data_IF_506865556564
#
_entry.id   IF_506865556564
#
_cell.length_a   1.000
_cell.length_b   1.000
_cell.length_c   1.000
_cell.angle_alpha   90.00
_cell.angle_beta   90.00
_cell.angle_gamma   90.00
#
_symmetry.space_group_name_H-M   'P 1'
#
loop_
_entity.id
_entity.type
_entity.pdbx_description
1 polymer ?
#
# COMPACT_ATOMS: atom_id res chain seq x y z
N UNK A 1 -64.54 -19.94 -8.15
CA UNK A 1 -64.93 -19.93 -8.83
C UNK A 1 -64.17 -19.35 -10.21
N UNK A 2 -64.51 -20.06 -11.53
CA UNK A 2 -63.97 -19.57 -12.56
C UNK A 2 -62.33 -19.59 -13.03
N UNK A 3 -62.10 -20.71 -13.52
CA UNK A 3 -61.13 -20.38 -14.58
C UNK A 3 -61.55 -19.93 -16.14
N UNK A 4 -60.25 -19.68 -16.79
CA UNK A 4 -60.70 -19.58 -18.53
C UNK A 4 -58.92 -19.19 -18.80
N UNK A 5 -58.15 -19.54 -18.99
CA UNK A 5 -57.11 -20.55 -20.09
C UNK A 5 -57.20 -19.22 -21.11
N UNK A 6 -56.41 -18.73 -22.26
CA UNK A 6 -55.24 -19.96 -23.23
C UNK A 6 -53.83 -19.27 -23.52
N UNK A 7 -52.96 -19.63 -23.67
CA UNK A 7 -52.46 -20.42 -24.71
C UNK A 7 -51.77 -19.53 -26.10
N UNK A 8 -50.01 -19.27 -26.17
CA UNK A 8 -49.51 -19.94 -27.51
C UNK A 8 -49.31 -18.82 -28.26
N UNK A 9 -47.85 -18.67 -28.54
CA UNK A 9 -47.51 -18.77 -29.59
C UNK A 9 -45.35 -17.86 -29.37
N UNK A 10 -44.96 -19.01 -29.67
CA UNK A 10 -43.32 -18.48 -30.28
C UNK A 10 -43.33 -18.03 -31.60
N UNK A 11 -41.95 -17.58 -31.40
CA UNK A 11 -41.00 -16.84 -32.82
C UNK A 11 -39.62 -16.84 -32.59
N UNK A 12 -38.73 -17.83 -32.33
CA UNK A 12 -37.22 -17.37 -32.61
C UNK A 12 -37.19 -16.72 -33.79
N UNK A 13 -36.55 -15.94 -34.30
CA UNK A 13 -36.10 -15.71 -35.58
C UNK A 13 -34.44 -15.11 -35.25
N UNK A 14 -33.15 -16.88 -35.76
CA UNK A 14 -32.35 -16.30 -35.78
C UNK A 14 -32.39 -15.57 -37.23
N UNK A 15 -31.76 -14.55 -37.31
CA UNK A 15 -31.43 -13.56 -38.52
C UNK A 15 -29.58 -13.93 -38.64
N UNK A 16 -28.92 -15.23 -39.05
CA UNK A 16 -27.78 -15.71 -39.94
C UNK A 16 -27.45 -14.93 -40.75
N UNK A 17 -26.52 -13.71 -40.80
CA UNK A 17 -26.51 -13.11 -42.22
C UNK A 17 -24.96 -13.55 -42.38
N UNK A 18 -24.69 -14.85 -43.17
CA UNK A 18 -23.57 -14.99 -44.22
C UNK A 18 -23.40 -14.02 -44.85
N UNK A 19 -22.05 -13.11 -44.89
CA UNK A 19 -21.54 -12.46 -45.95
C UNK A 19 -20.75 -13.34 -46.79
N UNK A 20 -20.15 -13.47 -48.23
CA UNK A 20 -19.39 -14.07 -48.82
C UNK A 20 -18.15 -13.60 -48.81
N UNK A 21 -16.68 -14.17 -48.38
CA UNK A 21 -15.33 -14.11 -48.53
C UNK A 21 -15.11 -13.96 -49.87
N UNK A 22 -15.08 -12.64 -50.33
CA UNK A 22 -13.73 -12.37 -51.65
C UNK A 22 -12.41 -11.98 -51.20
N UNK A 23 -11.65 -12.66 -51.35
CA UNK A 23 -10.28 -12.70 -51.45
C UNK A 23 -9.38 -11.82 -52.18
N UNK A 24 -8.84 -10.77 -52.04
CA UNK A 24 -8.11 -9.66 -52.65
C UNK A 24 -6.58 -9.32 -51.39
N UNK A 25 -5.65 -10.02 -52.00
CA UNK A 25 -4.19 -9.84 -50.70
C UNK A 25 -3.94 -8.60 -50.84
N UNK A 26 -3.70 -8.06 -49.61
CA UNK A 26 -2.83 -6.72 -49.32
C UNK A 26 -1.82 -7.34 -48.32
N UNK A 27 -0.93 -7.36 -48.36
CA UNK A 27 0.53 -7.53 -47.53
C UNK A 27 -0.07 -5.92 -46.26
N UNK A 28 -0.66 -6.19 -44.84
CA UNK A 28 0.17 -5.54 -43.78
C UNK A 28 -0.69 -6.46 -42.77
N UNK A 29 0.07 -6.06 -41.51
CA UNK A 29 0.02 -6.63 -40.25
C UNK A 29 -1.56 -6.92 -40.10
N UNK A 30 -1.50 -7.83 -39.28
CA UNK A 30 -2.31 -8.79 -38.03
C UNK A 30 -2.58 -8.21 -37.15
N UNK A 31 -3.81 -7.48 -36.87
CA UNK A 31 -4.81 -6.59 -35.78
C UNK A 31 -5.67 -7.92 -35.17
N UNK A 32 -5.19 -8.55 -34.12
CA UNK A 32 -5.99 -9.00 -33.76
C UNK A 32 -7.70 -8.45 -33.21
N UNK A 33 -8.87 -8.66 -33.15
CA UNK A 33 -10.14 -8.00 -33.12
C UNK A 33 -10.00 -7.40 -31.54
N UNK A 34 -9.35 -7.94 -30.61
CA UNK A 34 -9.08 -7.80 -29.50
C UNK A 34 -8.46 -6.73 -29.26
N UNK A 35 -7.36 -6.55 -30.12
CA UNK A 35 -6.47 -5.07 -30.01
C UNK A 35 -7.09 -3.75 -31.02
N UNK A 36 -8.43 -3.80 -31.81
CA UNK A 36 -8.99 -2.99 -32.26
C UNK A 36 -9.77 -2.42 -31.30
N UNK A 37 -10.34 -3.25 -30.86
CA UNK A 37 -11.48 -2.74 -29.88
C UNK A 37 -10.57 -1.97 -28.46
N UNK A 38 -9.70 -2.93 -27.72
CA UNK A 38 -8.92 -1.58 -27.05
C UNK A 38 -8.43 -0.33 -27.36
N UNK A 39 -7.65 -0.15 -28.44
CA UNK A 39 -7.77 0.59 -28.46
C UNK A 39 -8.31 2.10 -29.18
N UNK A 40 -9.54 1.35 -29.52
CA UNK A 40 -10.79 2.59 -29.62
C UNK A 40 -11.03 3.19 -28.30
N UNK A 41 -11.08 2.03 -27.72
CA UNK A 41 -11.66 2.15 -25.91
C UNK A 41 -10.62 3.26 -24.97
N UNK A 42 -9.29 3.13 -25.30
CA UNK A 42 -8.25 3.66 -24.81
C UNK A 42 -8.30 5.29 -25.47
N UNK A 43 -8.48 5.65 -26.69
CA UNK A 43 -8.56 6.78 -27.32
C UNK A 43 -9.53 7.38 -26.80
N UNK A 44 -10.77 6.74 -27.03
CA UNK A 44 -12.06 7.49 -26.44
C UNK A 44 -11.80 8.33 -24.60
N UNK A 45 -11.34 6.94 -23.98
CA UNK A 45 -11.19 7.15 -22.56
C UNK A 45 -9.99 8.84 -22.31
N UNK A 46 -9.02 8.77 -22.89
CA UNK A 46 -8.06 9.69 -23.72
C UNK A 46 -8.61 11.13 -23.99
N UNK A 47 -9.40 11.14 -24.65
CA UNK A 47 -10.00 12.21 -25.01
C UNK A 47 -10.89 12.64 -24.34
N UNK A 48 -11.84 11.82 -23.48
CA UNK A 48 -12.49 12.20 -22.49
C UNK A 48 -11.79 12.62 -21.00
N UNK A 49 -10.72 12.16 -20.80
CA UNK A 49 -9.73 12.57 -19.76
C UNK A 49 -8.97 14.00 -20.00
N UNK A 50 -8.90 14.40 -21.41
CA UNK A 50 -8.16 15.48 -21.78
C UNK A 50 -9.08 16.79 -21.61
N UNK A 51 -10.69 16.51 -22.02
CA UNK A 51 -11.54 17.21 -22.39
C UNK A 51 -12.16 17.85 -20.45
N UNK A 52 -11.54 16.37 -19.69
CA UNK A 52 -12.13 16.64 -18.42
C UNK A 52 -11.06 18.01 -17.78
N UNK A 53 -9.70 17.62 -17.99
CA UNK A 53 -8.57 18.28 -17.51
C UNK A 53 -9.00 20.22 -17.88
N UNK A 54 -8.84 20.43 -19.51
CA UNK A 54 -9.66 21.31 -19.56
C UNK A 54 -10.50 22.68 -19.05
N UNK A 55 -11.20 21.28 -18.75
CA UNK A 55 -12.65 22.02 -18.07
C UNK A 55 -12.11 22.15 -15.99
N UNK A 56 -11.39 21.43 -15.54
CA UNK A 56 -11.16 21.37 -14.34
C UNK A 56 -10.27 22.08 -13.95
N UNK A 57 -9.30 22.84 -14.76
CA UNK A 57 -8.00 23.48 -14.65
C UNK A 57 -6.94 22.91 -14.24
N UNK A 58 -7.29 21.63 -13.37
CA UNK A 58 -5.75 20.36 -13.48
C UNK A 58 -6.31 19.05 -13.57
N UNK A 59 -5.16 18.40 -13.53
CA UNK A 59 -5.48 16.69 -13.79
C UNK A 59 -5.86 16.05 -12.74
N UNK A 60 -5.63 16.67 -11.40
CA UNK A 60 -5.86 15.93 -10.03
C UNK A 60 -7.50 16.33 -10.23
N UNK A 61 -8.18 16.94 -10.44
CA UNK A 61 -9.60 17.77 -10.29
C UNK A 61 -10.52 17.41 -10.76
N UNK A 62 -9.70 16.58 -12.37
CA UNK A 62 -10.49 15.85 -13.56
C UNK A 62 -10.41 14.43 -13.20
N UNK A 63 -9.25 14.04 -12.16
CA UNK A 63 -9.11 12.82 -11.52
C UNK A 63 -10.41 12.07 -10.12
N UNK A 64 -10.17 13.42 -9.87
CA UNK A 64 -11.42 13.57 -8.48
C UNK A 64 -12.71 13.41 -8.88
N UNK A 65 -12.81 14.29 -9.68
CA UNK A 65 -14.06 14.45 -10.64
C UNK A 65 -14.88 12.57 -11.32
N UNK A 66 -13.85 12.27 -12.24
CA UNK A 66 -14.69 11.28 -12.55
C UNK A 66 -14.28 10.11 -11.41
N UNK A 67 -13.31 9.99 -11.10
CA UNK A 67 -13.38 9.01 -10.08
C UNK A 67 -15.14 8.78 -8.94
N UNK A 68 -15.27 9.88 -8.79
CA UNK A 68 -16.48 10.51 -7.57
C UNK A 68 -17.90 9.77 -8.38
N UNK A 69 -17.83 10.01 -10.25
CA UNK A 69 -19.14 9.58 -10.81
C UNK A 69 -18.70 8.12 -11.66
N UNK A 70 -17.75 7.55 -11.68
CA UNK A 70 -17.14 6.39 -12.41
C UNK A 70 -16.31 5.46 -11.41
N UNK A 71 -16.93 5.13 -10.29
CA UNK A 71 -15.66 4.56 -9.35
C UNK A 71 -15.09 3.33 -9.94
N UNK A 72 -15.50 2.75 -11.10
CA UNK A 72 -15.69 1.06 -11.81
C UNK A 72 -14.23 1.60 -12.70
N UNK A 73 -14.26 3.01 -13.41
CA UNK A 73 -13.02 3.39 -14.25
C UNK A 73 -12.16 3.50 -14.05
N UNK A 74 -11.76 4.18 -12.52
CA UNK A 74 -11.06 5.00 -11.59
C UNK A 74 -9.56 4.49 -12.65
N UNK A 75 -9.38 2.75 -12.05
CA UNK A 75 -8.07 2.74 -12.46
C UNK A 75 -7.67 2.48 -13.70
N UNK A 76 -8.36 2.60 -14.87
CA UNK A 76 -7.98 2.65 -16.45
C UNK A 76 -8.18 4.01 -16.84
N UNK A 77 -8.98 4.87 -15.70
CA UNK A 77 -8.26 6.38 -16.33
C UNK A 77 -7.44 6.71 -15.40
N UNK A 78 -6.85 6.32 -14.05
CA UNK A 78 -5.39 6.29 -13.81
C UNK A 78 -4.68 6.05 -14.50
N UNK A 79 -4.45 4.87 -15.08
CA UNK A 79 -3.40 4.30 -16.04
C UNK A 79 -3.26 5.09 -17.27
N UNK A 80 -4.27 5.73 -18.06
CA UNK A 80 -4.66 6.22 -19.37
C UNK A 80 -3.91 7.88 -19.10
N UNK A 81 -4.15 8.31 -17.45
CA UNK A 81 -3.81 9.38 -17.01
C UNK A 81 -1.69 9.46 -16.59
N UNK A 82 -1.66 8.14 -16.14
CA UNK A 82 -0.45 8.33 -15.55
C UNK A 82 0.77 8.26 -17.13
N UNK A 83 -0.02 7.53 -18.30
CA UNK A 83 0.75 7.59 -19.81
C UNK A 83 0.70 8.86 -20.06
N UNK A 84 -0.66 9.75 -20.22
CA UNK A 84 -0.77 11.06 -20.17
C UNK A 84 -0.11 12.03 -19.82
N UNK A 85 0.04 12.07 -18.75
CA UNK A 85 0.62 13.45 -18.11
C UNK A 85 1.75 12.61 -16.41
N UNK A 86 2.57 12.03 -17.16
CA UNK A 86 3.48 11.54 -15.74
C UNK A 86 4.45 11.95 -15.39
N UNK A 87 4.65 13.67 -15.67
CA UNK A 87 5.37 14.58 -14.59
C UNK A 87 4.30 14.87 -13.28
N UNK A 88 3.19 14.62 -13.55
CA UNK A 88 1.91 14.75 -13.04
C UNK A 88 1.50 13.92 -11.73
N UNK A 89 2.26 12.28 -11.92
CA UNK A 89 2.10 11.68 -11.04
C UNK A 89 1.57 11.67 -9.59
N UNK A 90 1.87 12.45 -9.00
CA UNK A 90 2.02 13.01 -7.65
C UNK A 90 0.01 13.09 -7.57
N UNK A 91 -0.18 14.31 -8.24
CA UNK A 91 -1.46 15.03 -8.44
C UNK A 91 -2.38 13.64 -8.96
N UNK A 92 -2.48 13.18 -9.64
CA UNK A 92 -2.83 11.97 -10.29
C UNK A 92 -3.89 10.55 -8.98
N UNK A 93 -2.34 10.49 -8.12
CA UNK A 93 -2.31 9.53 -7.47
C UNK A 93 -2.77 9.42 -6.38
N UNK A 94 -2.63 10.69 -6.11
CA UNK A 94 -3.17 11.30 -4.46
C UNK A 94 -4.70 11.66 -4.93
N UNK A 95 -5.19 12.14 -6.24
CA UNK A 95 -6.44 12.78 -6.16
C UNK A 95 -7.63 11.16 -6.46
N UNK A 96 -6.70 10.16 -7.06
CA UNK A 96 -7.71 9.06 -7.61
C UNK A 96 -7.66 8.16 -5.92
N UNK A 97 -6.50 8.00 -4.81
CA UNK A 97 -6.91 7.33 -3.76
C UNK A 97 -7.41 8.23 -3.06
N UNK A 98 -7.38 9.12 -2.65
CA UNK A 98 -8.51 10.00 -1.95
C UNK A 98 -10.31 10.06 -2.52
N UNK A 99 -10.22 10.36 -3.40
CA UNK A 99 -11.92 9.59 -4.36
C UNK A 99 -12.34 8.53 -4.41
N UNK A 100 -11.28 7.71 -4.17
CA UNK A 100 -11.80 5.98 -4.52
C UNK A 100 -10.94 5.43 -3.53
N UNK A 101 -11.20 5.59 -1.89
CA UNK A 101 -9.89 4.30 -1.43
C UNK A 101 -10.39 3.07 -1.76
N UNK A 102 -11.33 2.89 -1.99
CA UNK A 102 -11.20 0.91 -2.27
C UNK A 102 -10.46 0.76 -3.57
N UNK A 103 -9.63 1.42 -4.55
CA UNK A 103 -9.18 1.18 -5.89
C UNK A 103 -7.71 1.65 -5.51
N UNK A 104 -7.08 1.73 -3.63
CA UNK A 104 -5.56 1.57 -3.11
C UNK A 104 -4.83 0.68 -3.80
N UNK A 105 -5.27 -0.36 -3.49
CA UNK A 105 -4.18 -1.00 -4.07
C UNK A 105 -3.86 -1.63 -5.21
N UNK A 106 -4.71 -1.52 -6.00
CA UNK A 106 -4.57 -1.46 -7.76
C UNK A 106 -4.20 -0.39 -8.07
N UNK A 107 -4.02 0.82 -7.91
CA UNK A 107 -3.41 2.26 -7.83
C UNK A 107 -2.32 2.12 -7.74
N UNK A 108 -1.64 1.66 -6.42
CA UNK A 108 -0.35 1.64 -5.96
C UNK A 108 0.48 0.77 -6.83
N UNK A 109 -0.54 -0.26 -6.51
CA UNK A 109 0.31 -1.66 -7.83
C UNK A 109 0.73 -0.94 -9.57
N UNK A 110 -0.43 -0.25 -9.75
CA UNK A 110 -0.38 0.26 -10.74
C UNK A 110 1.02 1.66 -11.21
N UNK A 111 1.07 2.18 -10.46
CA UNK A 111 1.64 2.95 -10.44
C UNK A 111 3.24 2.88 -9.87
N UNK A 112 3.47 1.62 -9.42
CA UNK A 112 4.80 1.28 -9.30
C UNK A 112 5.26 -0.09 -10.50
N UNK A 113 4.24 -0.39 -11.17
CA UNK A 113 4.76 -1.13 -12.80
C UNK A 113 4.87 -0.28 -13.47
N UNK A 114 4.43 0.85 -13.66
CA UNK A 114 4.72 2.20 -14.78
C UNK A 114 5.58 2.54 -14.07
N UNK A 115 6.46 2.65 -13.04
CA UNK A 115 7.89 2.77 -12.72
C UNK A 115 7.95 4.60 -12.93
N UNK A 116 6.50 5.37 -12.41
CA UNK A 116 6.46 6.80 -12.20
C UNK A 116 7.09 7.40 -11.15
N UNK A 117 7.73 6.52 -10.30
CA UNK A 117 8.74 6.87 -9.39
C UNK A 117 9.29 5.92 -8.74
N UNK A 118 10.37 5.58 -7.64
CA UNK A 118 10.11 5.01 -6.52
C UNK A 118 9.28 4.30 -5.47
N UNK A 119 9.12 3.09 -5.79
CA UNK A 119 8.02 2.53 -4.46
C UNK A 119 8.03 2.95 -3.42
N UNK A 120 8.97 3.25 -1.96
CA UNK A 120 9.02 4.02 -1.33
C UNK A 120 7.82 5.30 -1.27
N UNK A 121 8.28 6.23 -2.33
CA UNK A 121 7.65 7.84 -2.67
C UNK A 121 6.17 7.46 -2.77
N UNK A 122 5.58 6.15 -3.75
CA UNK A 122 4.60 6.02 -4.35
C UNK A 122 4.01 5.73 -3.03
N UNK A 123 4.24 4.66 -1.77
CA UNK A 123 3.99 4.20 -0.71
C UNK A 123 4.00 5.34 0.17
N UNK A 124 4.66 6.42 0.62
CA UNK A 124 3.96 7.54 1.41
C UNK A 124 3.30 8.65 0.81
N UNK A 125 2.99 8.88 -0.62
CA UNK A 125 2.01 9.46 -1.52
C UNK A 125 0.72 8.92 -1.53
N UNK A 126 0.64 7.41 -1.58
CA UNK A 126 -0.66 6.77 -1.40
C UNK A 126 -1.24 6.71 0.47
N UNK A 127 -0.28 6.62 1.36
CA UNK A 127 -0.52 6.71 2.83
C UNK A 127 -1.29 8.46 2.94
N UNK A 128 -0.72 8.70 2.57
CA UNK A 128 -1.05 10.53 2.80
C UNK A 128 -2.09 10.74 2.28
N UNK A 129 -2.50 9.90 0.91
CA UNK A 129 -3.89 10.19 0.64
C UNK A 129 -5.19 9.42 1.39
N UNK A 130 -4.76 8.60 1.43
CA UNK A 130 -5.92 7.83 2.36
C UNK A 130 -4.83 6.83 3.39
N UNK A 131 -4.52 7.46 5.12
CA UNK A 131 -4.51 6.48 5.90
C UNK A 131 -4.54 5.04 6.33
N UNK A 132 -6.50 5.40 6.15
CA UNK A 132 -6.76 4.34 6.43
C UNK A 132 -6.97 2.84 5.74
N UNK A 133 -6.34 2.87 4.42
CA UNK A 133 -5.79 1.61 3.89
C UNK A 133 -4.28 1.58 3.81
N UNK A 134 -3.80 2.15 5.01
CA UNK A 134 -2.16 1.83 4.86
C UNK A 134 -1.51 0.21 5.04
N UNK A 135 -2.67 -0.91 5.41
CA UNK A 135 -2.15 -2.14 4.77
C UNK A 135 -2.50 -2.48 3.82
N UNK A 136 -3.22 -2.15 2.79
CA UNK A 136 -3.26 -2.47 1.25
C UNK A 136 -2.04 -1.49 0.57
N UNK A 137 -2.01 -0.58 0.83
CA UNK A 137 -0.22 -0.15 0.46
C UNK A 137 0.77 -0.72 0.35
N UNK A 138 1.09 -1.11 1.57
CA UNK A 138 2.60 -2.01 2.16
C UNK A 138 2.21 -3.31 1.59
N UNK A 139 0.97 -4.13 0.94
CA UNK A 139 0.72 -5.28 0.89
C UNK A 139 0.82 -5.20 -1.04
N UNK A 140 0.30 -4.16 -1.14
CA UNK A 140 0.52 -4.35 -2.87
C UNK A 140 2.01 -3.84 -2.90
N UNK A 141 2.86 -2.68 -2.66
CA UNK A 141 4.21 -2.40 -2.18
C UNK A 141 5.01 -3.77 -2.43
N UNK A 142 5.12 -3.80 -0.81
CA UNK A 142 5.87 -5.46 -0.37
C UNK A 142 5.48 -6.40 -1.92
N UNK A 143 4.56 -6.68 -2.17
CA UNK A 143 4.35 -7.61 -3.38
C UNK A 143 4.84 -7.50 -4.33
N UNK A 144 5.01 -6.12 -4.96
CA UNK A 144 5.48 -5.69 -6.31
C UNK A 144 6.96 -5.38 -5.95
N UNK A 145 7.43 -5.15 -5.01
CA UNK A 145 9.21 -5.15 -4.74
C UNK A 145 9.65 -5.19 -3.44
N UNK A 146 9.67 -6.46 -3.54
CA UNK A 146 9.82 -7.70 -2.13
C UNK A 146 11.68 -7.04 -1.64
N UNK A 147 12.57 -6.86 -2.75
CA UNK A 147 13.92 -6.36 -2.10
C UNK A 147 13.40 -4.86 -1.79
N UNK A 148 12.76 -3.92 -1.73
CA UNK A 148 12.41 -3.55 -1.12
C UNK A 148 11.73 -3.26 0.10
N UNK A 149 11.64 -3.87 0.61
CA UNK A 149 10.64 -4.52 1.96
C UNK A 149 10.50 -3.44 3.07
N UNK A 150 12.42 -3.72 3.55
CA UNK A 150 12.51 -2.77 4.45
C UNK A 150 12.39 -1.33 4.27
N UNK A 151 12.92 -0.53 2.86
CA UNK A 151 12.21 0.30 3.32
C UNK A 151 11.03 1.11 3.07
N UNK A 152 10.22 0.05 2.61
CA UNK A 152 8.50 0.33 2.48
C UNK A 152 8.03 0.17 3.89
N UNK A 153 8.82 -0.65 4.62
CA UNK A 153 8.39 -0.47 6.45
C UNK A 153 8.75 0.83 6.84
N UNK A 154 9.96 1.33 6.83
CA UNK A 154 10.14 2.59 7.13
C UNK A 154 9.63 3.86 6.83
N UNK A 155 9.37 4.10 5.46
CA UNK A 155 8.52 4.82 5.18
C UNK A 155 6.60 4.76 5.36
N UNK A 156 6.72 3.93 5.42
CA UNK A 156 5.13 3.34 6.08
C UNK A 156 5.00 4.33 7.67
N UNK A 157 6.14 3.07 8.11
CA UNK A 157 5.65 3.43 9.62
C UNK A 157 6.15 5.32 10.29
N UNK A 158 6.66 5.71 9.42
CA UNK A 158 7.25 7.28 9.33
C UNK A 158 5.98 8.22 8.72
N UNK A 159 5.49 7.78 7.98
CA UNK A 159 4.22 8.19 7.47
C UNK A 159 2.70 8.20 8.16
N UNK A 160 2.71 6.90 8.91
CA UNK A 160 1.54 6.72 9.74
C UNK A 160 2.07 5.82 10.75
N UNK A 161 2.63 6.77 12.19
CA UNK A 161 3.40 6.18 13.22
C UNK A 161 2.10 5.33 13.75
N UNK A 162 0.99 5.62 13.41
CA UNK A 162 -0.10 5.27 14.51
C UNK A 162 -0.86 3.66 13.86
N UNK A 163 -0.76 3.28 12.92
CA UNK A 163 -0.69 2.30 12.20
C UNK A 163 1.00 1.86 12.24
N UNK A 164 1.71 1.36 13.10
CA UNK A 164 3.19 0.70 12.74
C UNK A 164 2.22 -0.89 13.11
N UNK A 165 1.89 -0.99 14.37
CA UNK A 165 1.51 -2.24 14.59
C UNK A 165 0.87 -3.25 13.62
N UNK A 166 -0.25 -2.45 12.82
CA UNK A 166 -0.88 -3.29 11.41
C UNK A 166 -0.14 -3.69 10.18
N UNK A 167 1.04 -2.08 10.49
CA UNK A 167 1.83 -2.52 9.08
C UNK A 167 2.47 -3.43 9.70
N UNK A 168 3.67 -3.62 10.74
CA UNK A 168 4.23 -4.85 11.54
C UNK A 168 3.73 -6.12 11.04
N UNK A 169 2.22 -6.09 11.52
CA UNK A 169 1.51 -7.69 11.82
C UNK A 169 1.48 -8.02 10.17
N UNK A 170 0.72 -7.20 9.52
CA UNK A 170 0.00 -7.10 8.25
C UNK A 170 1.77 -7.89 7.20
N UNK A 171 2.31 -7.68 7.16
CA UNK A 171 3.76 -7.51 6.45
C UNK A 171 4.51 -9.01 6.87
N UNK A 172 4.53 -9.55 7.95
CA UNK A 172 4.99 -10.13 8.54
C UNK A 172 4.01 -11.37 9.03
N UNK A 173 2.57 -11.43 8.64
CA UNK A 173 1.72 -12.49 8.18
C UNK A 173 2.09 -12.55 7.12
N UNK A 174 2.57 -11.88 5.55
CA UNK A 174 2.53 -12.16 4.51
C UNK A 174 4.44 -12.68 4.07
N UNK A 175 5.23 -12.22 4.76
CA UNK A 175 6.35 -12.46 4.44
C UNK A 175 7.16 -12.95 5.55
N UNK A 176 6.66 -14.29 5.78
CA UNK A 176 7.02 -15.07 7.43
C UNK A 176 8.69 -14.98 7.66
N UNK A 177 9.23 -14.82 6.69
CA UNK A 177 10.74 -15.21 6.15
C UNK A 177 11.44 -13.92 6.62
N UNK A 178 10.79 -12.97 6.63
CA UNK A 178 11.32 -11.50 6.62
C UNK A 178 10.81 -10.70 7.70
N UNK A 179 10.19 -11.51 8.81
CA UNK A 179 9.78 -10.94 10.41
C UNK A 179 11.06 -9.80 10.99
N UNK A 180 12.17 -10.78 10.77
CA UNK A 180 12.84 -9.91 11.30
C UNK A 180 13.73 -8.40 10.56
N UNK A 181 13.53 -8.40 9.33
CA UNK A 181 13.52 -7.20 8.69
C UNK A 181 12.67 -5.96 8.74
N UNK A 182 11.56 -6.54 8.85
CA UNK A 182 10.39 -5.57 8.81
C UNK A 182 10.14 -4.97 10.66
N UNK A 183 10.53 -6.11 11.13
CA UNK A 183 10.60 -5.94 12.96
C UNK A 183 12.19 -4.79 12.78
N UNK A 184 12.99 -4.95 12.64
CA UNK A 184 14.11 -3.88 12.61
C UNK A 184 14.10 -2.53 11.89
N UNK A 185 13.33 -2.61 10.78
CA UNK A 185 13.27 -1.34 10.06
C UNK A 185 12.37 -0.71 10.68
N UNK A 186 11.12 -1.23 11.36
CA UNK A 186 9.99 -0.39 12.45
C UNK A 186 10.38 0.40 13.36
N UNK A 187 11.55 -0.95 13.93
CA UNK A 187 12.04 -0.18 15.36
C UNK A 187 12.81 0.85 14.86
N UNK A 188 13.63 1.06 14.26
CA UNK A 188 14.50 1.80 13.69
C UNK A 188 14.13 3.24 13.05
N UNK A 189 12.60 2.89 12.33
CA UNK A 189 12.12 4.44 11.92
C UNK A 189 11.30 4.60 12.99
N UNK A 190 10.46 4.23 14.31
CA UNK A 190 9.42 5.09 14.82
C UNK A 190 9.86 4.33 16.18
N UNK A 191 10.26 4.81 17.69
CA UNK A 191 10.01 4.18 19.01
C UNK A 191 9.18 3.99 19.23
N UNK A 192 7.73 4.74 18.59
CA UNK A 192 6.76 4.23 19.28
C UNK A 192 6.17 2.50 19.44
N UNK A 193 6.76 1.90 18.35
CA UNK A 193 6.34 0.41 18.18
C UNK A 193 7.30 -0.44 18.78
N UNK A 194 8.25 0.41 20.05
CA UNK A 194 9.28 -0.40 21.06
C UNK A 194 8.54 -1.58 21.46
N UNK A 195 7.53 -1.86 22.45
CA UNK A 195 6.96 -2.57 23.20
C UNK A 195 7.07 -3.99 22.33
N UNK A 196 5.94 -3.94 21.74
CA UNK A 196 5.54 -5.70 20.63
C UNK A 196 7.21 -5.96 19.93
N UNK A 197 7.69 -5.09 19.30
CA UNK A 197 8.52 -5.45 18.60
C UNK A 197 9.51 -6.04 19.10
N UNK A 198 9.99 -5.52 20.71
CA UNK A 198 11.10 -5.79 21.69
C UNK A 198 10.78 -7.16 22.09
N UNK A 199 9.01 -7.51 22.43
CA UNK A 199 8.92 -8.77 23.11
C UNK A 199 9.26 -9.59 21.50
N UNK A 200 8.74 -9.52 20.54
CA UNK A 200 8.20 -10.17 19.68
C UNK A 200 10.16 -10.53 18.93
N UNK A 201 11.30 -9.85 18.86
CA UNK A 201 12.39 -9.73 18.69
C UNK A 201 13.25 -11.05 19.71
N UNK A 202 12.81 -10.25 20.73
CA UNK A 202 13.44 -11.39 22.21
C UNK A 202 12.74 -12.62 21.83
N UNK A 203 11.92 -13.22 21.54
CA UNK A 203 11.14 -14.38 21.76
C UNK A 203 11.43 -15.30 20.14
N UNK A 204 12.45 -14.75 19.29
CA UNK A 204 12.78 -14.74 18.38
C UNK A 204 13.75 -14.97 18.71
N UNK A 205 14.96 -14.10 18.74
CA UNK A 205 16.09 -13.67 19.05
C UNK A 205 16.94 -13.64 20.26
N UNK A 206 16.67 -14.40 21.44
CA UNK A 206 17.62 -13.86 22.83
C UNK A 206 18.67 -13.31 22.59
N UNK A 207 18.94 -13.90 21.58
CA UNK A 207 20.60 -13.59 22.00
C UNK A 207 21.39 -12.30 21.68
N UNK A 208 19.93 -11.53 20.82
CA UNK A 208 20.17 -10.28 20.35
C UNK A 208 20.02 -9.40 20.98
N UNK A 209 19.67 -10.01 22.34
CA UNK A 209 18.66 -8.72 23.42
C UNK A 209 19.51 -7.79 23.92
N UNK A 210 20.58 -7.40 23.24
CA UNK A 210 21.87 -6.15 23.67
C UNK A 210 21.33 -5.58 22.28
N UNK A 211 21.41 -5.83 21.17
CA UNK A 211 21.25 -4.81 20.46
C UNK A 211 19.57 -4.28 20.33
N UNK A 212 18.88 -5.43 19.96
CA UNK A 212 17.06 -4.84 20.58
C UNK A 212 16.95 -3.82 21.34
N UNK A 213 17.43 -4.20 23.02
CA UNK A 213 16.85 -3.32 23.99
C UNK A 213 17.84 -2.41 24.09
N UNK A 214 19.21 -1.99 23.34
CA UNK A 214 20.04 -1.16 22.97
C UNK A 214 19.55 0.07 21.89
N UNK A 215 18.61 -0.44 21.19
CA UNK A 215 18.48 0.34 19.62
C UNK A 215 16.99 0.93 20.35
N UNK A 216 16.07 -0.14 21.27
CA UNK A 216 14.83 0.50 21.34
C UNK A 216 14.64 1.46 22.66
N UNK A 217 15.81 1.25 23.30
CA UNK A 217 15.77 2.67 24.45
C UNK A 217 16.63 3.68 23.84
N UNK A 218 17.39 3.52 22.84
CA UNK A 218 18.10 5.16 22.49
C UNK A 218 17.28 5.52 21.72
N UNK A 219 16.37 5.09 20.81
CA UNK A 219 15.51 5.59 19.95
C UNK A 219 14.03 5.93 20.73
N UNK A 220 13.28 5.64 21.90
CA UNK A 220 12.57 5.82 22.82
C UNK A 220 13.37 7.00 24.12
N UNK A 221 14.25 7.50 23.57
CA UNK A 221 14.87 8.00 25.06
C UNK A 221 14.00 9.42 25.41
N UNK A 222 13.46 9.89 24.11
CA UNK A 222 12.65 10.88 24.45
C UNK A 222 11.86 11.06 25.30
N UNK A 223 11.27 9.73 25.23
CA UNK A 223 9.64 8.92 26.32
C UNK A 223 9.91 8.44 27.23
N UNK A 224 9.47 8.80 28.21
CA UNK A 224 9.99 8.39 29.66
C UNK A 224 8.98 7.13 29.76
N UNK A 225 7.45 6.97 29.24
CA UNK A 225 6.77 5.77 29.22
C UNK A 225 7.49 4.52 28.41
N UNK A 226 7.65 4.67 27.31
CA UNK A 226 8.23 4.04 26.65
C UNK A 226 9.15 3.18 26.73
N UNK A 227 10.36 3.68 27.37
CA UNK A 227 11.05 3.74 27.88
C UNK A 227 11.16 2.28 28.92
N UNK A 228 10.18 3.08 29.81
CA UNK A 228 9.22 1.95 31.09
C UNK A 228 9.26 0.60 30.72
N UNK A 229 7.97 0.74 29.02
CA UNK A 229 7.43 -0.51 28.91
C UNK A 229 8.65 -1.49 28.58
N UNK A 230 9.51 -0.75 27.41
CA UNK A 230 10.48 -1.34 26.81
C UNK A 230 11.00 -1.96 27.27
N UNK A 231 11.75 -1.84 28.76
CA UNK A 231 12.53 -2.27 29.66
C UNK A 231 11.44 -3.37 30.50
N UNK A 232 10.50 -2.80 31.38
CA UNK A 232 9.68 -4.12 31.40
C UNK A 232 9.29 -5.39 30.83
N UNK A 233 9.05 -5.30 29.26
CA UNK A 233 9.29 -6.11 28.66
C UNK A 233 10.56 -6.97 28.40
N UNK A 234 11.32 -6.29 27.86
CA UNK A 234 12.57 -7.17 27.90
C UNK A 234 12.79 -7.88 28.96
N UNK A 235 12.82 -7.20 30.64
CA UNK A 235 12.58 -8.48 31.71
C UNK A 235 11.51 -9.38 31.63
N UNK A 236 10.51 -9.29 31.16
CA UNK A 236 8.99 -10.05 31.10
C UNK A 236 9.65 -11.14 30.10
N UNK A 237 10.39 -10.52 28.93
CA UNK A 237 11.32 -11.65 27.88
C UNK A 237 12.30 -12.84 28.39
N UNK A 238 12.95 -12.11 29.17
CA UNK A 238 13.73 -12.89 30.11
C UNK A 238 15.35 -12.59 30.42
N UNK A 239 15.49 -11.04 30.22
CA UNK A 239 16.67 -10.52 30.15
C UNK A 239 17.29 -10.05 31.40
N UNK A 240 18.14 -10.16 32.11
CA UNK A 240 18.01 -10.40 33.25
C UNK A 240 19.00 -8.93 33.60
N UNK A 241 18.28 -8.33 34.73
CA UNK A 241 18.24 -7.26 35.42
C UNK A 241 19.75 -6.34 34.89
N UNK A 242 20.98 -6.97 35.43
CA UNK A 242 22.35 -6.87 35.50
C UNK A 242 22.53 -6.08 33.83
N UNK A 243 22.46 -7.11 33.24
CA UNK A 243 22.68 -6.77 31.70
C UNK A 243 21.36 -5.93 30.92
N UNK A 244 20.33 -6.08 31.48
CA UNK A 244 19.09 -4.99 31.18
C UNK A 244 19.75 -3.35 31.15
N UNK A 245 19.97 -3.23 32.10
CA UNK A 245 21.44 -1.83 33.34
C UNK A 245 22.34 -1.59 32.15
N UNK A 246 23.08 -2.65 31.92
CA UNK A 246 24.01 -2.46 30.81
C UNK A 246 23.79 -1.75 29.52
N UNK A 247 22.74 -2.61 28.70
CA UNK A 247 22.11 -1.99 27.45
C UNK A 247 21.66 -0.60 27.75
N UNK A 248 21.03 -0.60 29.19
CA UNK A 248 19.63 1.08 29.28
C UNK A 248 20.81 2.07 29.04
N UNK A 249 22.39 2.14 29.75
CA UNK A 249 23.25 2.82 30.22
C UNK A 249 23.93 2.72 28.68
N UNK A 250 24.09 2.21 27.73
CA UNK A 250 24.73 1.77 27.04
C UNK A 250 24.09 2.97 25.72
N UNK A 251 22.65 2.68 25.66
CA UNK A 251 22.03 3.16 24.98
C UNK A 251 21.70 5.02 25.31
N UNK A 252 22.21 5.29 26.25
CA UNK A 252 22.21 6.64 27.28
C UNK A 252 21.39 7.41 28.16
N UNK A 253 20.65 6.03 28.58
CA UNK A 253 19.78 6.18 29.75
C UNK A 253 20.33 6.79 31.05
N UNK A 254 20.62 7.49 31.95
CA UNK A 254 20.82 7.69 33.30
C UNK A 254 20.53 6.70 34.17
N UNK A 255 21.27 6.10 35.02
CA UNK A 255 21.14 5.38 35.96
C UNK A 255 19.95 5.62 36.75
N UNK A 256 19.89 6.79 37.75
CA UNK A 256 19.06 7.30 38.20
C UNK A 256 17.19 7.10 37.14
N UNK A 257 17.22 7.48 35.91
CA UNK A 257 16.48 6.88 35.07
C UNK A 257 15.67 5.39 35.11
N UNK A 258 17.06 5.02 34.71
CA UNK A 258 16.57 3.26 34.96
C UNK A 258 16.34 2.80 36.15
N UNK A 259 16.67 2.87 37.24
CA UNK A 259 16.37 2.81 38.92
C UNK A 259 14.62 3.35 38.58
N UNK A 260 14.07 4.12 38.45
CA UNK A 260 13.12 4.97 38.58
C UNK A 260 12.03 4.04 37.75
N UNK A 261 12.53 3.80 36.49
CA UNK A 261 11.90 3.08 35.04
C UNK A 261 11.46 1.53 35.82
N UNK A 262 12.10 0.81 36.55
CA UNK A 262 12.22 -0.32 36.85
C UNK A 262 11.41 -0.81 38.13
N UNK A 263 11.04 0.14 39.02
CA UNK A 263 10.48 0.68 40.26
C UNK A 263 9.29 0.81 40.73
N UNK A 264 8.80 1.23 39.53
CA UNK A 264 7.27 1.34 39.47
C UNK A 264 6.57 0.19 38.72
#
# INVERSE_FOLDING_TARGET
>A
MFRITSLLSSAVLVLAVSTPAIGMSAKDGTVSPEEATSNQSNYFQTSFLKRQVDQNMSVGRAISSIASHYPQDVVSIVDIALDTYPDQYREIIFAAISSQPSSTEEIVQLAIEKEVSSCPNIVQLAIMAEPTYVDFVVHAAAVATPEELSEIVRVAVLTQPDAADSIVQTLSQEHPNKIVDIMTSALNAVPFVGEYVVDALLAVFPNDAKTVVETAVRESSQQREQVIRILATAQHAGVQDDKLKEYALAAGLSEEDFNSAINN
#
